data_IF_447679311312
#
_entry.id   IF_447679311312
#
_cell.length_a   1.000
_cell.length_b   1.000
_cell.length_c   1.000
_cell.angle_alpha   90.00
_cell.angle_beta   90.00
_cell.angle_gamma   90.00
#
_symmetry.space_group_name_H-M   'P 1'
#
loop_
_entity.id
_entity.type
_entity.pdbx_description
1 polymer ?
#
# COMPACT_ATOMS: atom_id res chain seq x y z
N UNK A 1 8.93 -4.33 -21.62
CA UNK A 1 8.73 -2.90 -20.97
C UNK A 1 8.83 -3.83 -19.73
N UNK A 2 9.52 -3.76 -18.91
CA UNK A 2 10.40 -3.97 -17.36
C UNK A 2 8.81 -3.32 -16.27
N UNK A 3 8.61 -3.27 -15.30
CA UNK A 3 7.86 -2.85 -14.18
C UNK A 3 8.34 -1.47 -14.03
N UNK A 4 9.33 -1.35 -13.88
CA UNK A 4 10.13 -0.13 -13.56
C UNK A 4 9.84 1.17 -14.98
N UNK A 5 10.26 0.65 -16.29
CA UNK A 5 9.63 1.36 -17.65
C UNK A 5 8.31 1.56 -17.26
N UNK A 6 6.99 1.01 -16.52
CA UNK A 6 5.74 1.04 -16.53
C UNK A 6 5.31 2.32 -15.45
N UNK A 7 6.03 1.91 -14.86
CA UNK A 7 5.32 3.05 -13.80
C UNK A 7 6.29 4.27 -13.92
N UNK A 8 7.43 4.46 -14.52
CA UNK A 8 7.59 5.83 -15.07
C UNK A 8 7.24 6.20 -15.86
N UNK A 9 7.29 5.56 -16.94
CA UNK A 9 6.00 6.05 -17.77
C UNK A 9 4.41 6.55 -17.87
N UNK A 10 3.71 6.54 -16.63
CA UNK A 10 3.04 7.03 -15.75
C UNK A 10 2.93 8.27 -15.68
N UNK A 11 4.29 8.69 -14.85
CA UNK A 11 4.76 9.96 -14.58
C UNK A 11 4.43 10.08 -12.81
N UNK A 12 4.83 9.13 -12.16
CA UNK A 12 4.82 9.51 -10.82
C UNK A 12 5.63 10.43 -9.76
N UNK A 13 5.07 11.24 -8.83
CA UNK A 13 5.31 12.05 -8.09
C UNK A 13 7.06 11.18 -6.90
N UNK A 14 6.57 10.41 -7.09
CA UNK A 14 7.63 9.46 -6.47
C UNK A 14 7.81 7.84 -6.75
N UNK A 15 8.77 7.69 -6.81
CA UNK A 15 9.23 6.23 -7.03
C UNK A 15 10.54 5.42 -7.00
N UNK A 16 10.39 4.40 -5.79
CA UNK A 16 11.70 3.38 -5.10
C UNK A 16 11.13 2.49 -5.82
N UNK A 17 12.42 1.63 -6.55
CA UNK A 17 12.64 0.81 -6.98
C UNK A 17 12.71 -0.10 -6.00
N UNK A 18 13.19 0.31 -4.61
CA UNK A 18 13.47 -0.54 -3.44
C UNK A 18 14.39 -1.70 -3.56
N UNK A 19 15.60 -1.30 -4.79
CA UNK A 19 16.28 -2.92 -5.33
C UNK A 19 18.28 -1.96 -4.78
N UNK A 20 18.45 -0.93 -3.88
CA UNK A 20 19.63 -0.06 -3.84
C UNK A 20 20.15 -0.63 -2.48
N UNK A 21 19.75 -1.72 -2.12
CA UNK A 21 20.51 -2.03 -0.94
C UNK A 21 21.82 -2.79 -0.47
N UNK A 22 22.62 -2.66 -0.90
CA UNK A 22 24.29 -3.13 -1.60
C UNK A 22 24.65 -1.93 -0.50
N UNK A 23 24.83 -2.35 0.72
CA UNK A 23 25.69 -1.30 1.54
C UNK A 23 25.05 -0.03 1.70
N UNK A 24 23.88 0.05 1.04
CA UNK A 24 23.05 1.41 1.29
C UNK A 24 22.75 1.92 2.75
N UNK A 25 22.73 2.98 2.94
CA UNK A 25 21.29 3.38 4.14
C UNK A 25 20.12 4.13 3.87
N UNK A 26 19.96 4.02 2.34
CA UNK A 26 19.29 4.37 1.51
C UNK A 26 18.48 3.63 0.44
N UNK A 27 17.66 3.87 -0.02
CA UNK A 27 16.82 3.56 -1.09
C UNK A 27 16.25 5.14 -1.72
N UNK A 28 16.99 4.86 -3.11
CA UNK A 28 16.94 5.90 -3.92
C UNK A 28 15.51 6.15 -4.41
N UNK A 29 14.78 7.58 -4.34
CA UNK A 29 13.43 8.03 -5.11
C UNK A 29 13.78 8.67 -6.71
N UNK A 30 13.39 7.67 -7.43
CA UNK A 30 14.15 7.70 -9.14
C UNK A 30 13.39 9.48 -9.54
N UNK A 31 12.48 9.81 -8.84
CA UNK A 31 11.72 11.28 -9.54
C UNK A 31 12.64 12.14 -8.21
N UNK A 32 13.78 12.08 -7.55
CA UNK A 32 14.23 12.81 -6.29
C UNK A 32 13.52 13.45 -5.85
N UNK A 33 12.68 13.05 -5.52
CA UNK A 33 11.77 13.82 -4.28
C UNK A 33 12.43 13.53 -2.68
N UNK A 34 12.52 12.28 -1.90
CA UNK A 34 13.06 11.85 -0.53
C UNK A 34 13.19 10.60 -0.61
N UNK A 35 14.27 10.00 -0.52
CA UNK A 35 15.17 8.49 -0.57
C UNK A 35 14.24 7.95 0.53
N UNK A 36 14.13 7.28 0.66
CA UNK A 36 13.52 6.00 1.50
C UNK A 36 15.16 6.03 2.73
N UNK A 37 14.96 6.54 3.82
CA UNK A 37 16.14 5.90 4.84
C UNK A 37 15.80 4.55 5.39
N UNK A 38 17.01 3.92 5.47
CA UNK A 38 17.11 2.73 6.18
C UNK A 38 17.23 2.43 7.67
N UNK A 39 16.45 1.83 8.52
CA UNK A 39 16.40 1.57 10.10
C UNK A 39 17.63 0.47 9.92
N UNK A 40 18.35 0.92 11.50
CA UNK A 40 19.74 -0.04 11.50
C UNK A 40 19.28 -1.50 11.99
N UNK A 41 18.14 -1.39 12.05
CA UNK A 41 18.17 -3.25 12.39
C UNK A 41 16.75 -3.60 11.88
N UNK A 42 16.45 -5.02 11.63
CA UNK A 42 15.58 -5.99 11.20
C UNK A 42 15.08 -6.06 9.65
N UNK A 43 15.95 -4.60 8.48
CA UNK A 43 15.50 -4.81 7.35
C UNK A 43 17.01 -5.00 6.93
N UNK A 44 16.76 -6.30 5.88
CA UNK A 44 17.75 -6.95 5.23
C UNK A 44 17.78 -7.22 3.77
N UNK A 45 18.48 -7.14 2.62
CA UNK A 45 18.51 -7.96 1.68
C UNK A 45 17.95 -9.01 1.31
N UNK A 46 16.48 -9.06 0.49
CA UNK A 46 15.32 -9.87 0.60
C UNK A 46 16.65 -11.01 -0.20
N UNK A 47 16.13 -12.30 0.30
CA UNK A 47 16.44 -13.89 -0.12
C UNK A 47 15.16 -14.17 -1.47
N UNK A 48 14.03 -13.13 -1.32
CA UNK A 48 12.77 -13.34 -2.36
C UNK A 48 13.10 -11.77 -3.47
N UNK A 49 13.62 -12.51 -5.09
CA UNK A 49 14.10 -11.66 -6.28
C UNK A 49 12.73 -11.17 -6.29
N UNK A 50 12.59 -9.69 -6.71
CA UNK A 50 11.79 -9.24 -7.90
C UNK A 50 12.64 -9.53 -9.59
N UNK A 51 12.53 -10.26 -9.83
CA UNK A 51 13.14 -10.14 -11.55
C UNK A 51 14.12 -10.70 -10.94
N UNK A 52 15.44 -9.79 -11.68
CA UNK A 52 16.74 -9.91 -11.84
C UNK A 52 16.91 -8.69 -10.06
N UNK A 53 16.04 -8.10 -9.81
CA UNK A 53 16.59 -7.06 -8.55
C UNK A 53 16.17 -7.86 -6.96
N UNK A 54 16.84 -7.42 -6.05
CA UNK A 54 16.85 -8.08 -4.63
C UNK A 54 16.16 -6.60 -3.89
N UNK A 55 14.83 -6.49 -3.47
CA UNK A 55 14.59 -5.78 -2.32
C UNK A 55 14.43 -5.73 -0.62
N UNK A 56 14.27 -4.77 -0.46
CA UNK A 56 13.95 -4.58 0.86
C UNK A 56 13.01 -6.36 1.66
N UNK A 57 13.81 -6.89 2.44
CA UNK A 57 13.35 -8.30 3.25
C UNK A 57 12.92 -8.09 4.70
N UNK A 58 11.48 -7.43 5.46
CA UNK A 58 11.38 -7.18 6.66
C UNK A 58 11.07 -8.18 7.41
N UNK A 59 11.62 -8.28 8.72
CA UNK A 59 11.67 -9.48 9.57
C UNK A 59 10.50 -10.10 9.99
N UNK A 60 9.43 -8.88 10.25
CA UNK A 60 8.14 -8.80 11.17
C UNK A 60 8.14 -8.59 12.45
N UNK A 61 9.37 -7.76 12.57
CA UNK A 61 9.79 -7.16 13.88
C UNK A 61 8.93 -5.73 13.99
N UNK A 62 8.66 -5.12 15.02
CA UNK A 62 8.18 -3.73 15.68
C UNK A 62 9.74 -2.69 15.29
N UNK A 63 9.46 -1.65 14.41
CA UNK A 63 10.54 -1.10 14.14
C UNK A 63 11.34 -1.33 13.04
N UNK A 64 10.91 -2.89 12.12
CA UNK A 64 11.98 -2.88 11.13
C UNK A 64 10.94 -2.11 9.78
N UNK A 65 11.18 -1.47 9.40
CA UNK A 65 10.39 -0.49 8.38
C UNK A 65 11.18 0.50 7.75
N UNK A 66 11.36 0.94 6.73
CA UNK A 66 11.76 2.25 5.84
C UNK A 66 10.91 3.54 6.22
N UNK A 67 11.53 4.72 6.54
CA UNK A 67 11.07 5.73 6.42
C UNK A 67 11.19 6.76 4.94
N UNK A 68 10.35 7.18 4.72
CA UNK A 68 10.67 8.64 3.51
C UNK A 68 10.59 9.48 4.22
N UNK A 69 10.69 10.88 4.15
CA UNK A 69 10.37 12.04 4.76
C UNK A 69 9.08 12.71 4.40
N UNK A 70 8.51 13.25 5.40
CA UNK A 70 6.94 13.90 4.80
C UNK A 70 7.18 15.12 3.61
N UNK A 71 6.36 14.55 2.51
CA UNK A 71 5.75 15.84 1.56
C UNK A 71 4.74 16.01 1.19
N UNK A 72 3.49 16.99 0.90
CA UNK A 72 2.29 17.19 0.89
C UNK A 72 2.00 16.78 -0.52
N UNK A 73 2.84 16.44 -1.48
CA UNK A 73 2.74 14.90 -2.49
C UNK A 73 2.71 14.26 -2.33
N UNK A 74 2.50 13.46 -1.20
CA UNK A 74 2.54 12.39 -0.82
C UNK A 74 1.06 12.36 0.36
N UNK A 75 0.26 13.50 0.14
CA UNK A 75 -0.93 13.92 0.92
C UNK A 75 -1.96 14.24 -0.46
N UNK A 76 -3.39 13.02 0.04
CA UNK A 76 -4.64 13.87 -0.54
C UNK A 76 -4.91 15.08 -0.04
N UNK A 77 -5.32 16.34 -1.03
CA UNK A 77 -5.77 17.04 -0.83
C UNK A 77 -7.00 17.50 -1.79
N UNK A 78 -7.74 18.89 -1.30
CA UNK A 78 -8.77 19.12 -2.12
C UNK A 78 -8.66 19.35 -3.66
N UNK A 79 -7.27 19.38 -3.70
CA UNK A 79 -7.08 19.45 -5.42
C UNK A 79 -6.42 18.34 -6.11
N UNK A 80 -6.17 17.08 -5.20
CA UNK A 80 -5.37 16.20 -5.95
C UNK A 80 -5.76 14.84 -5.35
N UNK A 81 -6.11 14.17 -6.22
CA UNK A 81 -6.29 12.76 -5.32
C UNK A 81 -4.80 12.22 -5.59
N UNK A 82 -4.68 10.47 -4.81
CA UNK A 82 -3.98 9.58 -4.37
C UNK A 82 -3.56 8.83 -4.85
N UNK A 83 -2.93 7.88 -5.59
CA UNK A 83 -2.35 6.73 -5.70
C UNK A 83 -1.28 6.22 -5.10
N UNK A 84 -1.07 4.81 -4.41
CA UNK A 84 -0.03 4.32 -4.08
C UNK A 84 -0.05 3.02 -4.47
N UNK A 85 0.89 2.46 -5.35
CA UNK A 85 1.53 1.36 -5.49
C UNK A 85 2.35 0.54 -5.20
N UNK A 86 2.71 -0.30 -4.44
CA UNK A 86 4.03 -1.56 -4.50
C UNK A 86 3.20 -3.20 -5.08
N UNK A 87 4.53 -3.61 -5.27
CA UNK A 87 4.90 -4.73 -5.12
C UNK A 87 5.22 -5.74 -3.76
N UNK A 88 4.09 -6.79 -3.39
CA UNK A 88 4.40 -7.38 -1.80
C UNK A 88 4.43 -8.48 -2.28
N UNK A 89 5.25 -9.28 -1.22
CA UNK A 89 5.43 -10.40 -1.07
C UNK A 89 5.39 -11.33 0.40
N UNK A 90 4.12 -11.52 0.95
CA UNK A 90 3.86 -11.62 2.16
C UNK A 90 4.87 -12.87 2.44
N UNK A 91 4.90 -12.67 3.92
CA UNK A 91 5.98 -14.47 4.72
C UNK A 91 4.62 -14.57 5.31
N UNK A 92 4.35 -14.11 5.94
CA UNK A 92 2.95 -14.23 7.78
C UNK A 92 1.84 -12.67 7.18
N UNK A 93 0.53 -13.66 7.22
CA UNK A 93 -0.53 -12.81 7.37
C UNK A 93 -1.07 -11.84 8.74
N UNK A 94 0.41 -12.60 9.48
CA UNK A 94 0.00 -12.25 10.96
C UNK A 94 1.32 -11.71 11.73
N UNK A 95 1.51 -10.96 12.52
CA UNK A 95 2.07 -9.92 13.04
C UNK A 95 2.43 -10.16 14.83
N UNK A 96 3.49 -9.78 15.15
CA UNK A 96 3.91 -9.40 16.33
C UNK A 96 3.56 -7.63 16.35
N UNK A 97 2.50 -7.69 17.36
CA UNK A 97 2.08 -6.03 17.55
C UNK A 97 2.05 -5.75 19.11
N UNK A 98 1.95 -4.41 19.30
CA UNK A 98 2.14 -4.03 20.44
C UNK A 98 0.15 -3.96 20.57
N UNK A 99 -0.26 -4.24 21.38
CA UNK A 99 -1.54 -4.35 21.97
C UNK A 99 -2.59 -2.79 22.05
N UNK A 100 -3.76 -2.72 21.56
CA UNK A 100 -4.44 -1.74 21.59
C UNK A 100 -5.29 -1.41 19.61
N UNK A 101 -4.87 -0.64 19.17
CA UNK A 101 -5.58 -0.34 18.16
C UNK A 101 -5.18 -0.62 16.86
N UNK A 102 -3.65 -0.82 17.15
CA UNK A 102 -3.17 -1.69 15.60
C UNK A 102 -2.94 -3.15 16.01
N UNK A 103 -3.58 -3.84 16.89
CA UNK A 103 -3.62 -5.57 16.85
C UNK A 103 -4.63 -6.37 15.96
N UNK A 104 -5.56 -5.97 15.16
CA UNK A 104 -6.02 -5.95 14.23
C UNK A 104 -5.23 -6.07 12.50
N UNK A 105 -4.36 -4.98 12.52
CA UNK A 105 -4.06 -4.42 11.25
C UNK A 105 -2.40 -5.09 10.52
N UNK A 106 -1.67 -5.41 9.48
CA UNK A 106 -0.80 -5.01 9.04
C UNK A 106 -0.16 -4.29 8.33
N UNK A 107 0.19 -3.11 8.98
CA UNK A 107 0.52 -1.93 7.60
C UNK A 107 1.54 -2.24 6.80
N UNK A 108 1.77 -2.29 5.53
CA UNK A 108 2.91 -2.38 4.87
C UNK A 108 3.60 -1.43 4.14
N UNK A 109 2.50 -0.08 3.82
CA UNK A 109 3.39 0.95 3.70
C UNK A 109 1.64 2.37 4.00
N UNK A 110 2.03 2.89 5.02
CA UNK A 110 1.50 3.79 5.58
C UNK A 110 1.79 5.43 5.36
N UNK A 111 1.20 6.52 5.59
CA UNK A 111 1.34 7.90 5.84
C UNK A 111 0.96 8.03 7.15
N UNK A 112 1.80 8.44 7.85
CA UNK A 112 1.29 8.59 9.70
C UNK A 112 2.45 9.34 10.55
N UNK A 113 1.49 10.35 11.53
CA UNK A 113 2.15 10.36 12.67
C UNK A 113 2.55 9.80 13.71
N UNK A 114 3.71 9.53 14.26
CA UNK A 114 4.33 8.13 14.97
C UNK A 114 3.66 8.82 16.64
N UNK A 115 3.17 8.15 17.19
CA UNK A 115 1.99 6.69 17.05
C UNK A 115 0.96 7.01 16.50
N UNK A 116 0.61 6.30 15.28
CA UNK A 116 0.07 6.09 14.46
C UNK A 116 -1.94 6.74 14.77
N UNK A 117 -1.86 7.94 15.13
CA UNK A 117 -3.54 8.51 16.05
C UNK A 117 -4.09 8.74 14.35
N UNK A 118 -2.60 9.74 13.95
CA UNK A 118 -3.45 10.96 12.44
C UNK A 118 -2.67 10.06 11.21
N UNK A 119 -3.21 8.92 11.09
CA UNK A 119 -2.50 8.78 9.93
C UNK A 119 -3.45 8.93 8.51
N UNK A 120 -2.74 9.04 7.60
CA UNK A 120 -4.02 9.79 6.29
C UNK A 120 -4.01 8.90 5.35
N UNK A 121 -3.35 7.99 5.02
CA UNK A 121 -3.69 7.03 4.58
C UNK A 121 -3.04 5.65 4.83
N UNK A 122 -3.81 4.02 4.59
CA UNK A 122 -2.70 3.27 4.77
C UNK A 122 -3.10 2.11 3.83
N UNK A 123 -2.35 1.20 3.17
CA UNK A 123 -2.17 0.12 2.19
C UNK A 123 -1.41 -1.04 3.59
N UNK A 124 -2.72 -1.92 4.12
CA UNK A 124 -2.61 -2.82 5.02
C UNK A 124 -2.99 -3.95 4.52
N UNK A 125 -3.12 -5.10 5.39
CA UNK A 125 -3.96 -6.27 5.79
C UNK A 125 -4.88 -6.27 6.97
N UNK A 126 -5.89 -7.25 6.94
CA UNK A 126 -6.12 -7.17 8.47
C UNK A 126 -5.24 -8.62 9.03
N UNK A 127 -4.83 -8.32 9.89
CA UNK A 127 -4.67 -9.60 10.84
C UNK A 127 -5.51 -10.73 11.16
N UNK A 128 -5.14 -12.16 11.43
CA UNK A 128 -5.56 -12.55 11.84
C UNK A 128 -6.57 -12.85 13.32
N UNK A 129 -6.25 -11.56 14.22
CA UNK A 129 -6.82 -10.93 15.44
C UNK A 129 -8.59 -10.44 15.00
N UNK A 130 -8.28 -10.15 13.52
CA UNK A 130 -9.52 -9.25 13.69
C UNK A 130 -10.39 -10.32 13.10
N UNK A 131 -11.97 -10.94 13.84
CA UNK A 131 -12.82 -11.86 13.31
C UNK A 131 -13.41 -11.82 12.22
N UNK A 132 -14.00 -10.58 11.65
CA UNK A 132 -15.02 -11.38 10.14
C UNK A 132 -13.73 -10.11 9.12
N UNK A 133 -12.58 -10.26 8.92
CA UNK A 133 -11.86 -9.99 8.34
C UNK A 133 -10.78 -9.95 8.14
N UNK A 134 -10.12 -11.08 8.79
CA UNK A 134 -8.74 -11.66 8.80
C UNK A 134 -8.35 -11.50 7.37
N UNK A 135 -6.81 -11.49 6.83
CA UNK A 135 -5.96 -11.95 5.91
C UNK A 135 -6.89 -11.43 4.43
N UNK A 136 -7.58 -9.85 4.82
CA UNK A 136 -8.07 -9.40 3.31
C UNK A 136 -6.77 -7.76 3.68
N UNK A 137 -6.54 -8.05 2.32
CA UNK A 137 -6.26 -6.56 2.04
C UNK A 137 -6.75 -5.21 1.69
N UNK A 138 -6.72 -3.85 2.15
CA UNK A 138 -7.37 -3.10 2.95
C UNK A 138 -6.56 -1.72 1.94
N UNK A 139 -6.98 -0.86 1.53
CA UNK A 139 -6.51 0.48 1.51
C UNK A 139 -7.38 1.33 2.03
N UNK A 140 -7.23 2.17 3.35
CA UNK A 140 -7.68 3.57 3.77
C UNK A 140 -7.08 4.73 3.74
N UNK A 141 -8.10 6.11 3.69
CA UNK A 141 -7.88 7.44 4.18
C UNK A 141 -8.62 7.69 5.29
N UNK A 142 -8.02 9.01 6.01
CA UNK A 142 -8.46 9.32 7.63
C UNK A 142 -8.80 10.66 7.71
N UNK A 143 -9.25 11.14 8.21
CA UNK A 143 -9.67 12.59 8.86
C UNK A 143 -8.63 12.65 9.86
N UNK A 144 -7.72 13.57 9.88
CA UNK A 144 -6.35 14.07 10.36
C UNK A 144 -7.33 14.79 11.82
N UNK A 145 -6.38 14.19 12.68
CA UNK A 145 -7.21 15.43 14.55
C UNK A 145 -8.54 14.45 14.60
N UNK A 146 -9.09 13.33 13.85
CA UNK A 146 -10.52 12.88 14.59
C UNK A 146 -10.18 11.71 15.54
N UNK A 147 -10.98 11.07 15.94
CA UNK A 147 -11.22 10.04 16.88
C UNK A 147 -10.42 8.87 15.63
N UNK A 148 -9.76 8.21 16.67
CA UNK A 148 -9.22 6.76 15.92
C UNK A 148 -10.83 5.73 15.06
N UNK A 149 -10.82 5.75 13.80
CA UNK A 149 -11.36 5.10 12.79
C UNK A 149 -12.25 5.98 12.04
N UNK A 150 -12.62 7.17 11.98
CA UNK A 150 -13.10 7.95 10.91
C UNK A 150 -12.18 8.42 9.74
N UNK A 151 -12.67 7.00 8.62
CA UNK A 151 -11.73 6.94 7.72
C UNK A 151 -12.60 6.71 6.54
N UNK A 152 -12.43 6.69 4.98
CA UNK A 152 -13.25 5.90 3.70
C UNK A 152 -12.54 4.74 3.39
N UNK A 153 -12.77 3.79 2.77
CA UNK A 153 -11.57 2.74 2.33
C UNK A 153 -12.61 1.23 2.11
N UNK A 154 -11.47 1.24 1.08
CA UNK A 154 -12.19 -0.36 0.38
C UNK A 154 -11.27 -1.64 1.03
N UNK A 155 -11.99 -2.72 1.20
CA UNK A 155 -10.97 -3.81 1.41
C UNK A 155 -11.33 -5.15 0.60
N UNK A 156 -10.49 -6.57 -0.12
CA UNK A 156 -11.21 -7.31 -0.56
C UNK A 156 -11.90 -8.06 -0.39
N UNK A 157 -12.98 -8.34 -0.52
CA UNK A 157 -13.81 -10.09 -0.15
C UNK A 157 -13.34 -11.30 -0.82
N UNK A 158 -13.34 -12.24 0.06
CA UNK A 158 -13.02 -13.83 -0.50
C UNK A 158 -14.37 -14.85 -0.25
N UNK A 159 -14.62 -15.23 -1.22
CA UNK A 159 -15.33 -16.37 -1.50
C UNK A 159 -17.00 -16.55 -1.72
N UNK A 160 -17.37 -15.22 -2.26
CA UNK A 160 -18.84 -14.95 -2.53
C UNK A 160 -19.43 -14.95 -3.69
N UNK A 161 -18.93 -15.05 -4.84
CA UNK A 161 -19.06 -14.94 -6.50
C UNK A 161 -18.40 -15.24 -7.49
N UNK A 162 -18.57 -15.41 -8.33
CA UNK A 162 -17.61 -15.68 -9.52
C UNK A 162 -16.64 -14.62 -10.31
N UNK A 163 -16.73 -13.30 -9.30
CA UNK A 163 -15.65 -12.21 -9.13
C UNK A 163 -14.72 -12.55 -8.03
N UNK A 164 -14.70 -13.54 -7.46
CA UNK A 164 -14.12 -13.74 -6.11
C UNK A 164 -12.23 -13.38 -6.18
N UNK A 165 -12.16 -12.40 -5.47
CA UNK A 165 -11.14 -11.94 -5.23
C UNK A 165 -10.07 -13.33 -4.39
N UNK A 166 -9.48 -13.57 -5.00
CA UNK A 166 -8.32 -14.54 -4.15
C UNK A 166 -7.32 -14.10 -3.74
N UNK A 167 -7.65 -14.97 -2.37
CA UNK A 167 -6.49 -14.89 -0.98
C UNK A 167 -5.18 -14.40 -1.33
N UNK A 168 -4.86 -14.04 -0.38
CA UNK A 168 -3.17 -13.67 -0.44
C UNK A 168 -2.68 -14.92 -0.18
N UNK A 169 -2.01 -15.56 -0.98
CA UNK A 169 -0.95 -16.37 -0.96
C UNK A 169 0.57 -16.13 -1.01
N UNK A 170 1.09 -16.95 0.52
CA UNK A 170 1.96 -16.72 1.22
C UNK A 170 3.33 -16.69 0.29
N UNK A 171 4.49 -15.87 -0.43
CA UNK A 171 5.65 -16.42 -0.64
C UNK A 171 5.41 -15.64 -1.81
N UNK A 172 4.23 -15.51 -2.53
CA UNK A 172 4.03 -15.05 -3.79
C UNK A 172 3.71 -13.26 -4.22
N UNK A 173 4.97 -12.60 -5.04
CA UNK A 173 4.50 -11.52 -5.28
C UNK A 173 2.87 -10.92 -5.81
N UNK A 174 2.40 -10.08 -5.33
CA UNK A 174 1.28 -9.65 -5.52
C UNK A 174 1.49 -8.21 -5.78
N UNK A 175 1.12 -7.97 -6.64
CA UNK A 175 0.81 -5.95 -6.99
C UNK A 175 -0.68 -6.04 -6.50
N UNK A 176 -0.20 -4.30 -5.55
CA UNK A 176 -1.56 -3.99 -4.55
C UNK A 176 -1.22 -2.46 -4.81
N UNK A 177 -2.79 -1.40 -5.09
CA UNK A 177 -2.59 -0.23 -5.41
C UNK A 177 -3.69 -0.17 -4.95
N UNK A 178 -3.55 1.78 -4.04
CA UNK A 178 -4.50 2.09 -3.35
C UNK A 178 -4.91 3.64 -3.92
N UNK A 179 -6.16 3.97 -4.07
CA UNK A 179 -6.49 5.08 -5.12
C UNK A 179 -7.53 5.68 -4.13
N UNK A 180 -7.55 7.21 -3.59
CA UNK A 180 -8.37 7.88 -3.10
C UNK A 180 -8.75 9.31 -4.20
N UNK A 181 -10.19 9.58 -4.11
CA UNK A 181 -10.36 10.65 -4.68
C UNK A 181 -10.65 11.97 -3.86
N UNK A 182 -9.88 13.31 -4.64
CA UNK A 182 -9.40 14.29 -3.70
C UNK A 182 -10.54 15.04 -2.58
N UNK A 183 -11.69 14.36 -3.00
CA UNK A 183 -12.64 14.68 -1.40
C UNK A 183 -13.57 13.60 -1.39
N UNK A 184 -13.82 12.97 -0.23
CA UNK A 184 -14.85 11.91 -0.61
C UNK A 184 -16.22 12.25 0.52
N UNK A 185 -17.51 12.21 -0.23
CA UNK A 185 -18.56 12.79 0.20
C UNK A 185 -18.80 11.84 1.14
N UNK A 186 -20.00 12.03 2.50
CA UNK A 186 -20.50 10.94 2.77
C UNK A 186 -21.61 10.67 2.13
N UNK A 187 -22.35 11.23 1.57
CA UNK A 187 -23.56 11.47 0.78
C UNK A 187 -23.39 10.93 -0.64
N UNK A 188 -22.23 10.23 -0.93
CA UNK A 188 -21.52 9.36 -2.14
C UNK A 188 -20.97 8.31 -1.50
N UNK A 189 -21.59 7.23 -1.72
CA UNK A 189 -21.15 5.60 -1.12
C UNK A 189 -19.97 4.97 -2.77
N UNK A 190 -20.85 5.41 -3.74
CA UNK A 190 -20.02 5.44 -5.37
C UNK A 190 -18.44 5.98 -5.59
N UNK A 191 -18.10 6.69 -4.75
CA UNK A 191 -17.17 7.44 -4.75
C UNK A 191 -16.07 7.32 -3.20
N UNK A 192 -15.09 7.82 -3.77
CA UNK A 192 -13.86 7.38 -2.08
C UNK A 192 -12.47 6.06 -2.53
N UNK A 193 -12.60 5.64 -1.82
CA UNK A 193 -11.35 4.80 -1.74
C UNK A 193 -11.44 3.58 -2.80
N UNK A 194 -10.76 3.23 -3.52
CA UNK A 194 -10.65 2.39 -4.55
C UNK A 194 -9.20 1.08 -4.18
N UNK A 195 -9.14 -0.26 -4.29
CA UNK A 195 -8.23 -0.89 -3.96
C UNK A 195 -7.89 -1.88 -5.26
N UNK A 196 -6.85 -2.01 -5.64
CA UNK A 196 -6.73 -2.92 -6.87
C UNK A 196 -5.46 -3.89 -6.28
N UNK A 197 -5.56 -5.68 -6.73
CA UNK A 197 -4.94 -6.52 -6.70
C UNK A 197 -4.60 -7.28 -7.77
N UNK A 198 -3.48 -7.02 -8.57
CA UNK A 198 -3.21 -7.93 -9.76
C UNK A 198 -4.02 -6.89 -11.03
N UNK A 199 -4.26 -5.94 -10.99
CA UNK A 199 -5.16 -5.26 -12.09
C UNK A 199 -6.46 -5.33 -11.97
N UNK A 200 -6.95 -6.60 -11.22
CA UNK A 200 -8.35 -6.57 -10.73
C UNK A 200 -8.97 -5.35 -9.69
N UNK A 201 -9.58 -4.59 -9.61
CA UNK A 201 -10.43 -3.61 -8.66
C UNK A 201 -11.61 -4.62 -7.72
N UNK A 202 -10.81 -4.41 -6.76
CA UNK A 202 -11.57 -4.90 -5.21
C UNK A 202 -13.27 -4.33 -5.44
N UNK A 203 -14.16 -4.92 -5.44
CA UNK A 203 -15.29 -4.84 -5.47
C UNK A 203 -15.54 -3.98 -3.98
N UNK A 204 -16.09 -2.86 -3.77
CA UNK A 204 -16.57 -1.72 -3.09
C UNK A 204 -18.01 -2.85 -2.05
N UNK A 205 -17.09 -2.99 -0.84
CA UNK A 205 -17.62 -3.86 0.25
C UNK A 205 -18.70 -2.87 0.44
N UNK A 206 -20.54 -2.60 1.32
CA UNK A 206 -20.77 -2.19 1.40
C UNK A 206 -20.72 -1.35 3.16
N UNK A 207 -21.11 -0.31 2.85
CA UNK A 207 -19.99 0.41 3.89
C UNK A 207 -20.27 -0.08 5.33
N UNK A 208 -19.07 0.09 6.17
CA UNK A 208 -19.54 -0.39 7.70
C UNK A 208 -19.78 0.25 8.31
N UNK A 209 -20.58 0.91 9.17
CA UNK A 209 -20.86 1.59 10.08
C UNK A 209 -19.73 2.69 10.70
N UNK A 210 -18.79 1.85 10.97
CA UNK A 210 -17.22 2.61 11.62
C UNK A 210 -16.51 3.21 10.71
N UNK A 211 -16.83 2.70 9.24
CA UNK A 211 -15.84 2.98 8.17
C UNK A 211 -16.15 4.02 7.10
N UNK A 212 -16.85 4.35 7.33
CA UNK A 212 -18.17 5.74 6.29
C UNK A 212 -17.98 6.49 6.19
N UNK A 213 -17.17 7.35 6.55
CA UNK A 213 -17.20 8.65 6.64
C UNK A 213 -16.75 9.56 5.61
N UNK A 214 -17.22 10.54 5.11
CA UNK A 214 -16.69 12.04 4.28
C UNK A 214 -15.37 11.84 4.69
N UNK A 215 -14.01 11.95 4.22
CA UNK A 215 -13.22 12.58 4.56
C UNK A 215 -12.48 14.03 3.80
N UNK A 216 -12.46 14.51 4.79
CA UNK A 216 -11.92 15.77 4.41
C UNK A 216 -10.17 15.99 4.68
N UNK A 217 -9.89 15.72 3.70
CA UNK A 217 -8.37 15.71 3.21
C UNK A 217 -7.41 16.82 3.50
N UNK A 218 -6.29 16.76 4.55
CA UNK A 218 -5.59 17.93 4.89
C UNK A 218 -3.77 16.77 5.00
N UNK A 219 -3.12 17.64 4.46
CA UNK A 219 -1.70 17.55 5.29
C UNK A 219 -1.95 17.52 5.97
N UNK A 220 -0.69 16.44 6.49
CA UNK A 220 -0.30 15.98 8.15
C UNK A 220 1.37 15.64 7.96
N UNK A 221 2.06 15.98 9.05
CA UNK A 221 3.65 15.75 8.80
C UNK A 221 4.11 15.08 8.75
N UNK A 222 3.52 13.74 8.92
CA UNK A 222 3.59 12.14 8.89
C UNK A 222 4.64 11.95 7.73
N UNK A 223 5.80 11.13 8.02
CA UNK A 223 6.18 10.43 6.99
C UNK A 223 5.82 9.60 7.00
N UNK A 224 6.04 8.55 5.29
CA UNK A 224 5.92 7.18 4.98
C UNK A 224 6.72 6.36 5.54
N UNK A 225 5.99 5.52 6.45
CA UNK A 225 6.79 4.08 6.42
C UNK A 225 6.63 2.84 5.56
N UNK A 226 7.55 1.76 5.27
CA UNK A 226 7.61 0.83 4.56
C UNK A 226 7.86 -0.43 4.94
N UNK A 227 7.35 -1.17 5.11
CA UNK A 227 7.41 -2.41 5.90
C UNK A 227 7.00 -2.66 7.19
N UNK A 228 6.20 -1.45 7.73
CA UNK A 228 5.68 -1.42 8.78
C UNK A 228 5.58 -0.61 9.80
N UNK A 229 5.69 -0.12 11.01
CA UNK A 229 4.96 1.03 11.53
C UNK A 229 5.61 0.80 13.11
N UNK A 230 5.59 1.82 13.75
CA UNK A 230 5.89 1.71 15.15
C UNK A 230 4.96 0.47 16.25
N UNK A 231 3.94 0.21 15.71
CA UNK A 231 2.99 -0.78 16.42
C UNK A 231 2.59 -1.97 15.56
N UNK A 232 3.03 -2.00 14.33
CA UNK A 232 2.78 -3.57 13.16
C UNK A 232 4.00 -3.75 12.77
N UNK A 233 4.41 -4.83 12.57
CA UNK A 233 5.17 -5.58 11.81
C UNK A 233 4.90 -6.11 10.31
N UNK A 234 5.49 -5.87 9.11
CA UNK A 234 5.48 -6.32 8.28
C UNK A 234 6.51 -7.81 7.74
N UNK A 235 6.02 -8.94 7.30
CA UNK A 235 6.59 -10.28 7.33
C UNK A 235 6.58 -10.18 6.08
N UNK A 236 7.66 -10.24 5.14
CA UNK A 236 8.19 -10.42 3.84
C UNK A 236 9.23 -9.93 2.86
N UNK A 237 8.63 -9.25 1.69
CA UNK A 237 9.54 -8.47 0.66
C UNK A 237 8.68 -7.40 -0.14
N UNK A 238 8.89 -5.93 -0.26
CA UNK A 238 8.32 -5.20 -0.66
C UNK A 238 9.27 -4.86 -1.54
N UNK A 239 9.10 -4.03 -2.90
CA UNK A 239 9.40 -3.69 -4.25
C UNK A 239 8.28 -2.76 -5.14
N UNK A 240 8.99 -1.70 -6.09
CA UNK A 240 8.48 -1.10 -7.03
C UNK A 240 7.27 -0.08 -5.84
N UNK A 241 7.66 0.28 -4.85
CA UNK A 241 6.48 1.84 -4.49
C UNK A 241 6.36 2.37 -4.91
N UNK A 242 5.64 3.15 -5.57
CA UNK A 242 5.29 4.16 -5.73
C UNK A 242 4.24 5.77 -5.70
N UNK A 243 4.37 6.54 -5.42
CA UNK A 243 2.63 7.30 -5.33
C UNK A 243 2.86 8.31 -6.55
N UNK A 244 1.90 8.54 -6.84
CA UNK A 244 1.41 9.82 -7.38
C UNK A 244 -0.09 10.46 -7.29
N UNK A 245 0.05 12.08 -7.65
CA UNK A 245 -0.74 12.80 -6.96
C UNK A 245 -2.17 13.08 -7.92
N UNK A 246 -2.69 12.10 -8.34
CA UNK A 246 -3.26 11.79 -9.52
C UNK A 246 -4.24 10.09 -9.17
N UNK A 247 -5.07 9.92 -9.17
CA UNK A 247 -5.86 8.78 -9.87
C UNK A 247 -5.29 7.88 -11.35
N UNK A 248 -5.13 6.91 -11.08
CA UNK A 248 -4.01 6.00 -12.58
C UNK A 248 -5.31 5.65 -12.80
N UNK A 249 -5.32 5.55 -14.41
CA UNK A 249 -6.57 4.99 -14.97
C UNK A 249 -6.62 3.42 -14.75
N UNK A 250 -7.56 2.17 -15.03
CA UNK A 250 -7.48 0.85 -15.47
C UNK A 250 -6.53 0.22 -16.29
N UNK A 251 -5.95 1.86 -17.39
CA UNK A 251 -5.24 1.00 -18.26
C UNK A 251 -3.95 0.95 -17.96
N UNK A 252 -3.50 2.05 -16.77
CA UNK A 252 -2.02 2.32 -16.51
C UNK A 252 -1.64 1.16 -15.36
N UNK A 253 -2.94 1.08 -14.07
CA UNK A 253 -2.74 -0.32 -12.97
C UNK A 253 -2.53 -1.01 -14.03
N UNK A 254 -3.22 -1.78 -14.84
CA UNK A 254 -2.96 -3.20 -15.60
C UNK A 254 -1.51 -3.13 -16.57
N UNK A 255 -1.35 -1.71 -16.98
CA UNK A 255 0.13 -1.72 -17.89
C UNK A 255 1.24 -2.55 -16.99
N UNK A 256 1.28 -1.54 -15.45
CA UNK A 256 2.51 -1.48 -13.89
C UNK A 256 1.94 -2.82 -13.85
N UNK A 257 1.32 -3.50 -13.86
CA UNK A 257 0.85 -4.90 -13.12
C UNK A 257 0.96 -6.33 -14.63
N UNK A 258 1.29 -5.91 -15.63
CA UNK A 258 1.36 -6.66 -17.22
C UNK A 258 3.04 -6.60 -17.16
N UNK A 259 3.49 -5.68 -16.83
CA UNK A 259 4.90 -5.62 -17.01
C UNK A 259 5.59 -5.94 -15.86
N UNK A 260 5.40 -6.23 -14.09
CA UNK A 260 6.04 -6.58 -13.40
C UNK A 260 5.83 -8.10 -13.15
N UNK A 261 4.55 -8.62 -13.58
CA UNK A 261 4.20 -9.98 -13.83
C UNK A 261 5.23 -10.74 -14.90
N UNK A 262 5.30 -10.02 -15.94
CA UNK A 262 6.41 -10.57 -16.98
C UNK A 262 7.95 -10.34 -16.35
N UNK A 263 8.11 -9.39 -16.00
CA UNK A 263 9.55 -9.59 -14.83
C UNK A 263 9.54 -10.86 -13.98
N UNK A 264 8.48 -11.06 -13.32
CA UNK A 264 8.30 -12.20 -12.57
C UNK A 264 8.17 -13.71 -13.07
N UNK A 265 8.05 -13.72 -14.51
CA UNK A 265 7.68 -15.25 -15.30
C UNK A 265 6.47 -15.15 -15.13
N UNK A 266 5.21 -14.80 -14.76
CA UNK A 266 4.49 -15.07 -14.01
C UNK A 266 3.41 -14.40 -15.42
N UNK A 267 2.30 -15.18 -15.53
CA UNK A 267 1.44 -15.24 -17.02
C UNK A 267 0.49 -14.19 -16.59
N UNK A 268 0.79 -12.82 -17.69
CA UNK A 268 -0.29 -11.94 -17.25
C UNK A 268 -1.35 -12.47 -17.73
N UNK A 269 -2.67 -12.14 -16.62
CA UNK A 269 -4.12 -12.25 -17.23
C UNK A 269 -4.34 -11.11 -18.17
N UNK A 270 -4.93 -11.11 -19.53
CA UNK A 270 -5.59 -10.09 -19.91
C UNK A 270 -6.78 -10.17 -19.76
N UNK A 271 -7.18 -8.97 -18.64
CA UNK A 271 -8.51 -8.21 -18.51
C UNK A 271 -8.35 -7.26 -19.44
N UNK A 272 -9.24 -7.14 -20.86
CA UNK A 272 -9.51 -6.37 -21.31
C UNK A 272 -10.42 -5.43 -20.88
N UNK A 273 -10.79 -4.14 -20.38
CA UNK A 273 -12.03 -3.98 -19.59
C UNK A 273 -12.73 -3.27 -20.89
N UNK A 274 -13.51 -3.68 -21.47
CA UNK A 274 -14.55 -2.42 -22.27
C UNK A 274 -14.56 -0.91 -21.90
#
# INVERSE_FOLDING_TARGET
>A
MTAKDAILSTEPTSYWPLDDLDGSSSCHDEMGVHDASMPKAGVTLSAIPFGASQGPFFDGALGSFLTIADDPQYSQDFANALTVAAWICPLALDNANTAGRDDHYVHFVEKAVAPSIDAEWALRFYNRTNPSRHSRLSFYTFNLGSPAGEGNGSYMEYGVSANDETPIELGKWIFVAGQAEPWISPADRSTGCVLWKQAVQAKRVAPDKYFDFGVHPRHGAGAITVGGTQGTGFKGAIAHLAVWNRLLSANEIASIWNAGASDLGQTAMYHSYP
#
